data_IF_276900411951
#
_entry.id   IF_276900411951
#
_cell.length_a   1.000
_cell.length_b   1.000
_cell.length_c   1.000
_cell.angle_alpha   90.00
_cell.angle_beta   90.00
_cell.angle_gamma   90.00
#
_symmetry.space_group_name_H-M   'P 1'
#
loop_
_entity.id
_entity.type
_entity.pdbx_description
1 polymer ?
#
# COMPACT_ATOMS: atom_id res chain seq x y z
N UNK A 1 -9.84 5.98 -32.51
CA UNK A 1 -10.97 5.88 -31.78
C UNK A 1 -11.40 7.31 -32.23
N UNK A 2 -12.46 8.13 -32.32
CA UNK A 2 -12.78 9.66 -32.11
C UNK A 2 -12.63 9.86 -30.34
N UNK A 3 -12.09 11.12 -30.95
CA UNK A 3 -11.56 12.04 -29.37
C UNK A 3 -13.38 12.34 -29.29
N UNK A 4 -13.36 12.49 -27.83
CA UNK A 4 -14.80 13.19 -27.42
C UNK A 4 -14.81 14.66 -27.55
N UNK A 5 -14.00 15.45 -28.15
CA UNK A 5 -14.08 16.59 -29.02
C UNK A 5 -14.63 16.70 -29.90
N UNK A 6 -14.59 15.87 -30.29
CA UNK A 6 -15.18 15.73 -31.44
C UNK A 6 -16.71 14.62 -31.89
N UNK A 7 -16.50 14.08 -31.12
CA UNK A 7 -18.36 12.88 -31.11
C UNK A 7 -17.77 12.28 -29.59
N UNK A 8 -18.55 13.02 -28.53
CA UNK A 8 -18.81 12.62 -27.40
C UNK A 8 -20.36 12.32 -27.20
N UNK A 9 -20.78 13.12 -25.92
CA UNK A 9 -22.37 12.87 -25.60
C UNK A 9 -22.66 13.09 -26.50
N UNK A 10 -23.77 12.71 -26.96
CA UNK A 10 -25.11 12.32 -27.75
C UNK A 10 -25.09 12.53 -29.18
N UNK A 11 -23.58 12.08 -29.60
CA UNK A 11 -22.55 12.40 -30.94
C UNK A 11 -22.25 13.87 -30.91
N UNK A 12 -22.26 14.33 -30.02
CA UNK A 12 -21.69 16.27 -30.14
C UNK A 12 -20.54 16.59 -29.37
N UNK A 13 -19.57 16.80 -30.23
CA UNK A 13 -18.15 17.80 -29.32
C UNK A 13 -18.54 18.21 -28.01
N UNK A 14 -17.55 16.89 -26.93
CA UNK A 14 -17.92 17.32 -25.66
C UNK A 14 -16.61 17.40 -25.12
N UNK A 15 -16.47 18.50 -24.04
CA UNK A 15 -15.34 18.62 -23.36
C UNK A 15 -16.03 18.00 -21.96
N UNK A 16 -14.68 17.09 -21.14
CA UNK A 16 -14.97 16.95 -20.10
C UNK A 16 -13.77 17.63 -18.74
N UNK A 17 -14.19 18.45 -17.98
CA UNK A 17 -12.83 18.74 -16.83
C UNK A 17 -13.10 18.15 -15.31
N UNK A 18 -12.28 17.96 -14.91
CA UNK A 18 -12.30 17.55 -13.32
C UNK A 18 -13.02 19.38 -12.46
N UNK A 19 -13.69 18.87 -11.59
CA UNK A 19 -14.13 20.49 -11.01
C UNK A 19 -13.01 21.04 -10.26
N UNK A 20 -11.99 20.71 -10.22
CA UNK A 20 -10.70 21.82 -10.04
C UNK A 20 -10.29 22.30 -10.91
N UNK A 21 -10.14 21.89 -12.04
CA UNK A 21 -9.84 22.29 -13.44
C UNK A 21 -11.03 23.82 -13.45
N UNK A 22 -12.03 23.83 -13.36
CA UNK A 22 -13.28 24.53 -13.22
C UNK A 22 -13.39 25.11 -11.71
N UNK A 23 -13.00 24.87 -10.90
CA UNK A 23 -13.02 25.94 -9.53
C UNK A 23 -11.83 27.08 -10.05
N UNK A 24 -10.94 26.51 -10.29
CA UNK A 24 -9.21 27.37 -10.93
C UNK A 24 -10.06 28.39 -11.81
N UNK A 25 -10.25 28.22 -12.76
CA UNK A 25 -10.86 28.96 -13.94
C UNK A 25 -11.51 30.49 -13.55
N UNK A 26 -12.66 30.83 -13.10
CA UNK A 26 -12.84 31.99 -12.38
C UNK A 26 -11.94 32.46 -11.67
N UNK A 27 -11.18 32.30 -10.89
CA UNK A 27 -9.71 33.24 -10.23
C UNK A 27 -8.73 33.32 -11.50
N UNK A 28 -8.53 32.84 -11.97
CA UNK A 28 -7.35 32.99 -13.41
C UNK A 28 -8.56 33.93 -14.49
N UNK A 29 -9.45 34.18 -14.71
CA UNK A 29 -10.29 34.98 -15.63
C UNK A 29 -10.21 36.59 -14.71
N UNK A 30 -10.73 36.38 -13.65
CA UNK A 30 -10.58 37.59 -12.80
C UNK A 30 -8.68 38.38 -12.49
N UNK A 31 -8.05 37.54 -12.15
CA UNK A 31 -6.77 38.11 -12.08
C UNK A 31 -5.75 38.29 -12.72
N UNK A 32 -5.87 37.54 -13.95
CA UNK A 32 -5.14 37.17 -15.03
C UNK A 32 -4.19 35.77 -14.72
N UNK A 33 -3.83 35.43 -16.31
CA UNK A 33 -3.32 34.40 -16.52
C UNK A 33 -1.65 34.12 -15.26
N UNK A 34 -1.19 35.44 -15.69
CA UNK A 34 0.14 35.84 -15.24
C UNK A 34 0.43 35.58 -13.78
N UNK A 35 -0.78 35.93 -12.92
CA UNK A 35 -1.67 35.73 -11.56
C UNK A 35 -0.83 34.53 -10.99
N UNK A 36 -1.63 33.41 -11.94
CA UNK A 36 -1.98 31.55 -11.61
C UNK A 36 -0.49 31.02 -12.19
N UNK A 37 0.26 31.80 -13.05
CA UNK A 37 1.57 31.29 -13.84
C UNK A 37 2.68 31.82 -12.86
N UNK A 38 2.48 32.75 -12.05
CA UNK A 38 3.53 33.40 -10.96
C UNK A 38 3.81 32.11 -9.67
N UNK A 39 2.78 31.60 -9.02
CA UNK A 39 2.78 30.05 -8.55
C UNK A 39 2.89 28.85 -9.24
N UNK A 40 3.64 27.96 -8.52
CA UNK A 40 4.27 26.49 -9.19
C UNK A 40 5.51 26.46 -10.04
N UNK A 41 5.99 25.78 -10.89
CA UNK A 41 7.27 25.59 -11.20
C UNK A 41 6.56 26.29 -12.62
N UNK A 42 7.96 26.53 -13.96
CA UNK A 42 7.74 26.78 -15.17
C UNK A 42 6.73 25.88 -16.35
N UNK A 43 7.02 24.71 -15.94
CA UNK A 43 6.05 23.77 -16.34
C UNK A 43 5.04 23.26 -16.35
N UNK A 44 4.92 23.66 -14.48
CA UNK A 44 3.18 23.21 -14.09
C UNK A 44 2.98 24.51 -12.83
N UNK A 45 2.16 25.10 -13.30
CA UNK A 45 1.94 26.62 -13.32
C UNK A 45 0.71 26.02 -12.02
N UNK A 46 0.34 27.30 -10.84
CA UNK A 46 -0.68 27.23 -10.01
C UNK A 46 -0.32 25.51 -8.92
N UNK A 47 -1.65 25.76 -8.79
CA UNK A 47 -1.75 25.10 -7.00
C UNK A 47 -2.62 23.57 -7.49
N UNK A 48 -1.91 22.96 -6.28
CA UNK A 48 -2.51 20.88 -6.48
C UNK A 48 -3.66 21.34 -4.99
N UNK A 49 -4.54 20.32 -5.26
CA UNK A 49 -5.17 20.16 -4.31
C UNK A 49 -5.07 18.61 -3.38
N UNK A 50 -4.52 18.24 -2.49
CA UNK A 50 -4.05 17.27 -1.70
C UNK A 50 -5.01 16.20 -1.12
N UNK A 51 -5.36 14.85 -1.03
CA UNK A 51 -6.23 14.42 0.43
C UNK A 51 -5.23 13.36 0.98
N UNK A 52 -4.06 14.16 1.69
CA UNK A 52 -3.01 13.57 2.81
C UNK A 52 -3.76 12.80 3.58
N UNK A 53 -3.25 11.63 3.99
CA UNK A 53 -4.14 10.71 4.53
C UNK A 53 -2.53 9.15 5.37
N UNK A 54 -3.15 8.29 6.01
CA UNK A 54 -2.12 7.30 6.04
C UNK A 54 -1.34 7.90 7.76
N UNK A 55 -0.01 6.87 7.73
CA UNK A 55 0.75 7.46 8.75
C UNK A 55 1.00 8.53 8.92
N UNK A 56 0.17 9.71 9.04
CA UNK A 56 0.70 10.96 9.29
C UNK A 56 0.23 11.40 10.30
N UNK A 57 0.64 12.82 11.32
CA UNK A 57 0.05 13.29 12.39
C UNK A 57 -1.52 14.27 11.53
N UNK A 58 -1.53 14.71 10.31
CA UNK A 58 -2.01 15.90 10.36
C UNK A 58 -2.83 15.14 9.13
N UNK A 59 -4.05 14.52 9.17
CA UNK A 59 -4.38 14.07 7.46
C UNK A 59 -5.56 15.16 7.52
N UNK A 60 -5.82 15.54 6.35
CA UNK A 60 -6.62 16.35 5.90
C UNK A 60 -6.36 16.86 4.02
N UNK A 61 -7.60 17.39 3.66
CA UNK A 61 -7.11 18.56 2.08
C UNK A 61 -6.31 19.60 2.65
N UNK A 62 -5.21 19.69 1.91
CA UNK A 62 -4.20 20.78 1.91
C UNK A 62 -4.33 21.31 0.06
N UNK A 63 -4.11 22.52 -0.21
CA UNK A 63 -3.56 23.12 -0.81
C UNK A 63 -2.79 23.90 -0.88
N UNK A 64 -1.27 23.10 -2.03
CA UNK A 64 -0.11 23.54 -2.05
C UNK A 64 0.44 24.13 -3.48
N UNK A 65 1.12 24.85 -3.58
CA UNK A 65 2.29 25.05 -5.03
C UNK A 65 2.10 24.26 -5.48
N UNK A 66 2.56 23.54 -7.07
CA UNK A 66 2.66 22.94 -7.69
C UNK A 66 4.61 22.98 -7.58
N UNK A 67 5.22 21.74 -7.50
CA UNK A 67 6.84 21.95 -7.29
C UNK A 67 7.05 21.40 -5.48
N UNK A 68 6.13 21.82 -4.79
CA UNK A 68 6.71 21.71 -3.64
C UNK A 68 6.80 20.12 -3.18
N UNK A 69 7.80 20.04 -2.37
CA UNK A 69 8.78 18.30 -2.29
C UNK A 69 7.11 17.52 -1.65
N UNK A 70 7.81 16.35 -1.38
CA UNK A 70 7.23 15.49 -0.76
C UNK A 70 7.62 15.35 0.70
N UNK A 71 9.16 15.70 1.11
CA UNK A 71 9.64 15.66 2.41
C UNK A 71 8.36 17.31 3.38
N UNK A 72 8.25 18.29 2.70
CA UNK A 72 7.42 19.04 2.89
C UNK A 72 6.09 19.02 3.45
N UNK A 73 5.59 18.28 2.13
CA UNK A 73 3.89 18.18 2.65
C UNK A 73 3.86 17.11 3.54
N UNK A 74 5.16 16.14 3.78
CA UNK A 74 4.77 15.06 5.07
C UNK A 74 5.17 15.60 6.48
N UNK A 75 6.47 16.30 6.16
CA UNK A 75 7.09 16.71 7.42
C UNK A 75 6.39 18.17 7.77
N UNK A 76 6.51 19.04 7.08
CA UNK A 76 6.11 20.31 7.25
C UNK A 76 4.45 20.49 7.67
N UNK A 77 3.91 20.22 6.59
CA UNK A 77 1.94 20.38 6.49
C UNK A 77 2.15 19.17 7.56
N UNK A 78 1.88 17.89 7.15
CA UNK A 78 1.69 16.28 7.46
C UNK A 78 2.19 16.52 8.82
N UNK A 79 2.82 17.18 9.42
CA UNK A 79 3.31 16.87 10.75
C UNK A 79 4.16 15.83 11.29
N UNK A 80 4.75 15.26 10.26
CA UNK A 80 5.42 13.97 10.19
C UNK A 80 5.11 12.62 10.37
N UNK A 81 5.54 11.78 10.97
CA UNK A 81 4.95 10.22 11.00
C UNK A 81 4.21 10.48 12.40
N UNK A 82 2.92 9.55 12.19
CA UNK A 82 2.00 9.31 13.76
C UNK A 82 3.19 8.30 14.43
N UNK A 83 2.68 8.53 15.74
CA UNK A 83 3.27 7.61 16.93
C UNK A 83 4.98 7.55 16.64
N UNK A 84 5.38 8.79 16.39
CA UNK A 84 7.06 8.57 16.07
C UNK A 84 7.96 7.56 14.99
N UNK A 85 6.83 7.19 14.15
CA UNK A 85 7.26 6.12 13.31
C UNK A 85 8.23 6.59 12.66
N UNK A 86 9.26 6.12 11.58
CA UNK A 86 10.03 6.17 10.33
C UNK A 86 8.72 6.14 9.01
N UNK A 87 9.47 7.28 8.35
CA UNK A 87 8.63 7.56 7.23
C UNK A 87 9.07 6.22 6.28
N UNK A 88 8.35 5.27 5.45
CA UNK A 88 9.14 3.95 4.68
C UNK A 88 8.30 4.59 2.76
N UNK A 89 6.96 5.10 2.54
CA UNK A 89 6.55 5.25 1.85
C UNK A 89 5.83 6.01 1.71
N UNK A 90 5.73 6.46 0.24
CA UNK A 90 4.07 7.55 0.21
C UNK A 90 3.98 6.88 -1.31
N UNK A 91 2.20 6.75 -1.20
CA UNK A 91 1.26 6.69 -2.52
C UNK A 91 0.85 7.60 -3.04
N UNK A 92 1.19 8.03 -4.52
CA UNK A 92 0.63 8.89 -4.54
C UNK A 92 -0.16 9.27 -6.02
N UNK A 93 -1.13 9.29 -6.36
CA UNK A 93 -2.08 9.57 -7.67
C UNK A 93 -3.03 8.76 -7.61
N UNK A 94 -3.63 8.16 -5.95
CA UNK A 94 -4.64 7.40 -6.08
C UNK A 94 -4.60 5.83 -6.21
N UNK A 95 -5.64 5.11 -6.37
CA UNK A 95 -5.01 3.53 -6.07
C UNK A 95 -4.58 3.24 -6.91
N UNK A 96 -4.51 3.70 -8.56
CA UNK A 96 -3.56 3.35 -9.26
C UNK A 96 -2.23 3.94 -9.78
N UNK A 97 -2.02 4.52 -8.62
CA UNK A 97 -0.43 5.32 -8.33
C UNK A 97 0.86 4.54 -7.80
N UNK A 98 1.71 5.24 -7.88
CA UNK A 98 2.50 4.67 -7.50
C UNK A 98 3.29 4.55 -5.89
N UNK A 99 4.15 3.80 -5.44
CA UNK A 99 4.62 4.07 -4.25
C UNK A 99 6.31 4.00 -3.99
N UNK A 100 6.34 5.84 -3.38
CA UNK A 100 7.34 6.08 -3.29
C UNK A 100 8.31 6.18 -2.16
N UNK A 101 9.64 5.70 -2.31
CA UNK A 101 10.11 5.58 -1.41
C UNK A 101 10.59 6.59 0.16
N UNK A 102 11.24 6.39 1.10
CA UNK A 102 12.14 7.97 1.40
C UNK A 102 13.26 8.01 1.00
N UNK A 103 13.82 7.75 -0.02
CA UNK A 103 15.18 8.30 -0.91
C UNK A 103 14.73 9.23 -2.22
N UNK A 104 13.16 9.34 -1.97
CA UNK A 104 12.45 10.31 -3.12
C UNK A 104 11.88 11.28 -2.40
N UNK A 105 12.23 11.46 -1.20
CA UNK A 105 11.22 12.40 -0.15
C UNK A 105 11.61 14.31 -0.84
N UNK A 106 12.96 14.11 -1.34
CA UNK A 106 12.50 15.66 -1.82
C UNK A 106 12.45 15.94 -3.37
N UNK A 107 11.61 14.95 -4.00
CA UNK A 107 11.11 14.91 -5.38
C UNK A 107 10.08 15.93 -5.54
N UNK A 108 9.92 16.75 -6.16
CA UNK A 108 8.76 17.89 -6.44
C UNK A 108 7.88 17.04 -6.83
N UNK A 109 6.79 18.27 -6.14
CA UNK A 109 5.30 17.42 -7.20
C UNK A 109 4.85 17.85 -7.82
N UNK A 110 5.22 17.68 -8.93
CA UNK A 110 5.34 18.24 -10.66
C UNK A 110 4.46 16.64 -11.51
N UNK A 111 4.32 16.85 -13.10
CA UNK A 111 3.92 15.90 -13.42
C UNK A 111 4.76 15.07 -14.04
N UNK A 112 5.76 15.46 -14.63
CA UNK A 112 7.52 15.63 -15.17
C UNK A 112 7.65 14.24 -14.08
N UNK A 113 8.00 14.92 -12.46
CA UNK A 113 9.02 14.22 -12.02
C UNK A 113 8.62 12.89 -11.31
N UNK A 114 6.84 13.07 -10.94
CA UNK A 114 6.29 11.61 -10.71
C UNK A 114 6.19 10.77 -11.48
N UNK A 115 6.25 10.97 -12.72
CA UNK A 115 5.91 10.11 -14.02
C UNK A 115 7.29 9.19 -13.90
N UNK A 116 8.62 9.82 -13.87
CA UNK A 116 10.06 9.39 -13.78
C UNK A 116 10.12 8.83 -12.49
N UNK A 117 9.59 8.83 -11.77
CA UNK A 117 9.57 8.00 -10.05
C UNK A 117 8.31 6.75 -10.78
N UNK A 118 7.77 6.84 -11.48
CA UNK A 118 6.70 5.49 -11.72
C UNK A 118 5.68 5.76 -10.95
N UNK A 119 5.16 6.69 -10.50
CA UNK A 119 4.07 7.20 -9.86
C UNK A 119 3.18 8.62 -10.88
N UNK A 120 2.09 9.10 -10.40
CA UNK A 120 0.96 9.87 -11.04
C UNK A 120 0.75 11.10 -10.63
N UNK A 121 0.11 12.08 -10.66
CA UNK A 121 -0.16 12.72 -10.26
C UNK A 121 -2.10 12.50 -9.38
N UNK A 122 -2.18 12.04 -10.22
CA UNK A 122 -3.55 11.27 -10.15
C UNK A 122 -5.18 12.36 -9.43
N UNK A 123 -5.40 11.73 -8.77
CA UNK A 123 -6.94 12.54 -8.31
C UNK A 123 -5.85 13.37 -6.90
N UNK A 124 -4.98 13.94 -6.66
CA UNK A 124 -4.50 13.78 -5.42
C UNK A 124 -4.45 13.48 -4.46
N UNK A 125 -5.00 11.71 -4.38
CA UNK A 125 -4.46 11.12 -3.36
C UNK A 125 -3.21 10.84 -2.66
N UNK A 126 -3.02 10.76 -1.87
CA UNK A 126 -1.35 10.77 -0.75
C UNK A 126 -1.68 10.03 0.40
N UNK A 127 -1.34 8.63 0.18
CA UNK A 127 -1.27 7.81 1.26
C UNK A 127 0.12 7.51 2.32
N UNK A 128 0.20 7.79 3.01
CA UNK A 128 2.14 7.78 4.06
C UNK A 128 1.80 6.76 5.01
N UNK A 129 2.78 6.36 4.59
CA UNK A 129 2.95 4.64 4.77
C UNK A 129 4.17 4.53 6.09
N UNK A 130 4.55 3.97 7.33
CA UNK A 130 5.72 3.80 7.92
C UNK A 130 6.31 2.05 7.68
N UNK A 131 7.44 2.25 8.43
CA UNK A 131 8.26 0.99 8.47
C UNK A 131 7.90 -0.11 8.75
N UNK A 132 6.02 -0.36 9.87
CA UNK A 132 5.87 -1.03 9.70
C UNK A 132 4.42 -1.85 9.13
N UNK A 133 4.60 -1.19 7.62
CA UNK A 133 3.85 -0.86 7.08
C UNK A 133 4.42 -2.56 5.80
N UNK A 134 3.57 -3.22 4.82
CA UNK A 134 4.12 -4.29 4.04
C UNK A 134 4.59 -3.65 2.21
N UNK A 135 5.41 -3.57 1.80
CA UNK A 135 4.78 -3.05 0.20
C UNK A 135 4.43 -4.34 -0.14
N UNK A 136 4.40 -5.24 -0.38
CA UNK A 136 3.83 -6.33 -0.97
C UNK A 136 2.61 -6.38 -0.65
N UNK A 137 1.89 -6.08 0.46
CA UNK A 137 0.71 -6.53 1.07
C UNK A 137 -0.26 -5.07 0.23
N UNK A 138 0.72 -4.09 0.57
CA UNK A 138 0.46 -2.28 -0.07
C UNK A 138 0.21 -2.50 -1.62
N UNK A 139 0.36 -3.43 -2.59
CA UNK A 139 0.51 -3.36 -3.90
C UNK A 139 -0.74 -4.43 -4.13
N UNK A 140 -0.90 -5.48 -3.10
CA UNK A 140 -1.86 -6.63 -3.02
C UNK A 140 -3.24 -5.60 -3.08
N UNK A 141 -3.38 -4.80 -2.06
CA UNK A 141 -4.09 -4.07 -1.50
C UNK A 141 -5.10 -2.72 -2.38
N UNK A 142 -3.68 -2.02 -3.05
CA UNK A 142 -4.80 -1.19 -3.74
C UNK A 142 -4.52 -1.85 -5.29
N UNK A 143 -4.30 -3.00 -5.81
CA UNK A 143 -4.54 -3.92 -7.11
C UNK A 143 -5.46 -4.50 -6.88
N UNK A 144 -6.25 -5.17 -5.87
CA UNK A 144 -7.74 -5.53 -5.22
C UNK A 144 -8.56 -4.62 -5.33
N UNK A 145 -8.61 -3.59 -4.87
CA UNK A 145 -9.27 -2.34 -4.89
C UNK A 145 -9.36 -2.12 -6.94
N UNK A 146 -8.53 -1.97 -7.79
CA UNK A 146 -8.60 -1.83 -8.75
C UNK A 146 -9.10 -2.89 -9.95
N UNK A 147 -9.09 -3.70 -9.35
CA UNK A 147 -9.88 -5.01 -10.05
C UNK A 147 -11.27 -4.64 -9.64
N UNK A 148 -11.79 -4.90 -8.64
CA UNK A 148 -12.83 -4.66 -8.39
C UNK A 148 -13.59 -3.47 -9.25
N UNK A 149 -13.02 -2.36 -9.07
CA UNK A 149 -13.25 -1.17 -9.93
C UNK A 149 -12.92 -1.76 -11.35
N UNK A 150 -12.76 -2.49 -11.73
CA UNK A 150 -12.80 -2.31 -13.23
C UNK A 150 -14.22 -2.93 -13.93
N UNK A 151 -14.31 -2.10 -15.05
CA UNK A 151 -15.40 -2.11 -15.65
C UNK A 151 -15.59 -3.46 -16.46
N UNK A 152 -13.56 -4.05 -17.15
CA UNK A 152 -14.10 -5.32 -17.35
C UNK A 152 -13.49 -5.71 -18.94
N UNK A 153 -13.81 -4.43 -19.63
CA UNK A 153 -14.12 -3.73 -21.02
C UNK A 153 -12.68 -4.76 -22.20
N UNK A 154 -11.11 -3.88 -21.62
CA UNK A 154 -10.56 -5.09 -22.24
C UNK A 154 -9.56 -6.02 -21.35
N UNK A 155 -9.36 -7.01 -22.11
CA UNK A 155 -8.61 -7.94 -21.70
C UNK A 155 -7.29 -7.92 -20.79
N UNK A 156 -6.23 -7.55 -21.13
CA UNK A 156 -4.93 -7.56 -20.66
C UNK A 156 -5.63 -6.56 -18.72
N UNK A 157 -6.30 -5.50 -18.77
CA UNK A 157 -7.01 -5.03 -17.78
C UNK A 157 -7.61 -6.12 -16.94
N UNK A 158 -8.72 -6.91 -17.40
CA UNK A 158 -9.57 -7.78 -16.73
C UNK A 158 -9.29 -9.03 -16.11
N UNK A 159 -8.36 -9.74 -17.20
CA UNK A 159 -7.91 -10.71 -16.22
C UNK A 159 -6.57 -10.37 -16.13
N UNK A 160 -5.44 -9.11 -16.67
CA UNK A 160 -4.51 -9.37 -15.84
C UNK A 160 -4.06 -8.99 -15.11
N UNK A 161 -5.32 -7.73 -14.18
CA UNK A 161 -4.79 -7.91 -12.78
C UNK A 161 -5.70 -8.60 -12.21
N UNK A 162 -6.31 -9.47 -12.36
CA UNK A 162 -6.24 -10.79 -11.67
C UNK A 162 -5.56 -11.57 -11.22
N UNK A 163 -4.96 -11.68 -12.74
CA UNK A 163 -3.80 -13.05 -11.98
C UNK A 163 -2.63 -12.13 -11.15
N UNK A 164 -2.35 -11.10 -11.45
CA UNK A 164 -1.32 -10.28 -11.06
C UNK A 164 -1.81 -9.85 -8.98
N UNK A 165 -3.02 -9.97 -9.02
CA UNK A 165 -3.75 -10.24 -7.59
C UNK A 165 -3.38 -11.37 -7.06
N UNK A 166 -3.60 -12.67 -7.79
CA UNK A 166 -3.38 -13.66 -7.16
C UNK A 166 -2.21 -14.52 -6.92
N UNK A 167 -1.15 -14.14 -8.26
CA UNK A 167 0.18 -14.20 -7.77
C UNK A 167 0.62 -13.23 -6.04
N UNK A 168 0.01 -12.15 -5.65
CA UNK A 168 0.75 -11.34 -4.70
C UNK A 168 -0.49 -11.66 -3.43
N UNK A 169 -1.26 -12.44 -3.86
CA UNK A 169 -2.13 -13.03 -2.60
C UNK A 169 -1.21 -14.19 -2.29
N UNK A 170 -0.66 -15.19 -3.07
CA UNK A 170 -0.33 -16.06 -3.15
C UNK A 170 1.55 -15.90 -2.30
N UNK A 171 2.50 -14.50 -2.40
CA UNK A 171 3.62 -14.55 -1.91
C UNK A 171 3.19 -14.11 -0.94
N UNK A 172 1.70 -12.83 -0.53
CA UNK A 172 1.54 -12.81 0.63
C UNK A 172 1.21 -13.84 1.96
N UNK A 173 0.76 -15.07 1.40
CA UNK A 173 0.60 -16.34 1.72
C UNK A 173 1.51 -17.45 2.47
N UNK A 174 2.84 -17.04 1.77
CA UNK A 174 3.85 -17.26 1.59
C UNK A 174 4.10 -18.49 0.65
N UNK A 175 3.89 -18.79 0.19
CA UNK A 175 3.72 -19.70 -1.42
C UNK A 175 4.67 -19.28 -2.77
N UNK A 176 4.77 -17.93 -2.50
CA UNK A 176 5.74 -17.36 -3.96
C UNK A 176 6.68 -18.23 -4.15
N UNK A 177 6.81 -18.29 -5.31
CA UNK A 177 8.03 -18.41 -6.28
C UNK A 177 8.74 -17.38 -6.84
N UNK A 178 10.42 -17.91 -7.08
CA UNK A 178 11.15 -17.00 -7.65
C UNK A 178 10.72 -16.43 -9.39
N UNK A 179 9.77 -17.39 -9.21
CA UNK A 179 9.95 -16.71 -11.14
C UNK A 179 8.17 -15.85 -11.02
N UNK A 180 7.61 -15.69 -10.14
CA UNK A 180 6.49 -14.46 -9.80
C UNK A 180 7.01 -13.57 -9.63
N UNK A 181 8.04 -13.00 -9.65
CA UNK A 181 9.05 -11.70 -9.56
C UNK A 181 8.85 -11.09 -11.16
N UNK A 182 9.50 -12.21 -12.10
CA UNK A 182 9.35 -12.22 -13.25
C UNK A 182 8.30 -11.75 -13.80
N UNK A 183 6.94 -12.49 -13.69
CA UNK A 183 5.72 -12.62 -13.93
C UNK A 183 5.18 -11.12 -13.83
N UNK A 184 5.22 -10.64 -12.59
CA UNK A 184 4.65 -9.82 -11.84
C UNK A 184 5.18 -8.69 -12.83
N UNK A 185 6.48 -8.17 -13.16
CA UNK A 185 6.92 -7.29 -14.29
C UNK A 185 6.37 -7.80 -15.10
N UNK A 186 6.89 -8.80 -15.85
CA UNK A 186 6.23 -8.84 -17.48
C UNK A 186 4.56 -8.18 -17.57
N UNK A 187 3.54 -9.22 -16.67
CA UNK A 187 2.41 -9.00 -17.06
C UNK A 187 2.12 -7.27 -16.38
N UNK A 188 2.93 -6.68 -15.74
CA UNK A 188 2.33 -5.39 -15.73
C UNK A 188 2.69 -4.55 -16.31
N UNK A 189 3.32 -4.75 -17.28
CA UNK A 189 3.79 -4.02 -18.25
C UNK A 189 2.80 -4.60 -19.89
N UNK A 190 2.61 -5.42 -20.06
CA UNK A 190 1.52 -5.84 -20.53
C UNK A 190 0.13 -5.30 -20.37
N UNK A 191 -0.42 -5.32 -19.39
CA UNK A 191 -1.12 -4.37 -18.45
C UNK A 191 -1.35 -3.03 -19.15
N UNK A 192 -0.49 -2.49 -18.59
CA UNK A 192 0.04 -1.06 -18.53
C UNK A 192 -0.37 -0.81 -20.41
N UNK A 193 1.01 -1.66 -21.56
CA UNK A 193 0.76 -1.39 -23.04
C UNK A 193 -0.66 -1.51 -23.34
N UNK A 194 -1.46 -2.54 -23.13
CA UNK A 194 -2.45 -3.08 -23.57
C UNK A 194 -3.61 -2.83 -23.22
N UNK A 195 -3.80 -1.93 -22.25
CA UNK A 195 -5.25 -0.98 -21.75
C UNK A 195 -5.73 -0.17 -22.56
N UNK A 196 -6.79 0.16 -22.63
CA UNK A 196 -8.10 1.07 -23.36
C UNK A 196 -8.09 2.13 -22.60
N UNK A 197 -7.91 2.41 -20.88
CA UNK A 197 -8.62 3.76 -20.48
C UNK A 197 -7.21 3.98 -19.41
N UNK A 198 -7.03 4.84 -18.73
CA UNK A 198 -6.01 5.43 -17.63
C UNK A 198 -6.17 4.40 -16.22
N UNK A 199 -7.31 3.71 -16.13
CA UNK A 199 -7.19 2.96 -15.10
C UNK A 199 -6.38 1.84 -15.11
N UNK A 200 -6.51 1.07 -16.28
CA UNK A 200 -6.02 -0.37 -16.65
C UNK A 200 -4.50 -0.09 -17.00
N UNK A 201 -4.20 1.32 -17.54
CA UNK A 201 -2.62 1.74 -17.90
C UNK A 201 -1.88 1.82 -16.42
N UNK A 202 -2.90 2.43 -15.63
CA UNK A 202 -1.93 2.72 -14.28
C UNK A 202 -2.07 1.29 -13.32
N UNK A 203 -2.92 0.44 -13.34
CA UNK A 203 -3.36 -0.43 -12.50
C UNK A 203 -2.15 -0.87 -11.78
N UNK A 204 -1.18 -1.22 -12.59
CA UNK A 204 -0.42 -2.28 -12.23
C UNK A 204 1.21 -1.25 -11.55
N UNK A 205 0.50 -0.14 -11.61
CA UNK A 205 1.87 0.74 -10.67
C UNK A 205 2.26 0.84 -9.75
N UNK A 206 1.43 0.29 -8.65
CA UNK A 206 1.81 0.04 -7.43
C UNK A 206 2.67 -1.17 -7.21
N UNK A 207 2.44 -1.97 -8.07
CA UNK A 207 2.98 -3.47 -8.07
C UNK A 207 4.63 -3.30 -8.65
N UNK A 208 4.48 -2.32 -9.88
CA UNK A 208 5.98 -1.79 -10.46
C UNK A 208 6.96 -1.21 -9.91
N UNK A 209 6.19 -0.26 -8.59
CA UNK A 209 6.87 0.62 -8.33
C UNK A 209 7.57 -0.16 -6.76
N UNK A 210 6.69 -1.16 -6.12
CA UNK A 210 6.89 -1.33 -5.38
C UNK A 210 8.15 -2.47 -5.76
N UNK A 211 7.91 -3.25 -6.70
CA UNK A 211 9.04 -4.22 -6.85
C UNK A 211 10.55 -2.99 -7.57
N UNK A 212 10.36 -1.83 -7.62
CA UNK A 212 11.50 -1.43 -8.17
C UNK A 212 12.11 -0.82 -6.83
N UNK A 213 11.66 -0.61 -5.70
CA UNK A 213 11.78 0.40 -4.63
C UNK A 213 11.72 -0.30 -3.54
N UNK A 214 11.07 -1.85 -3.42
CA UNK A 214 11.09 -2.55 -1.92
C UNK A 214 11.38 -4.00 -2.37
N UNK A 215 12.04 -4.16 -3.15
CA UNK A 215 12.28 -5.81 -3.90
C UNK A 215 12.82 -6.83 -2.85
N UNK A 216 13.59 -6.11 -1.98
CA UNK A 216 13.90 -6.95 -0.91
C UNK A 216 12.76 -7.87 0.44
N UNK A 217 11.54 -6.94 -0.02
CA UNK A 217 10.66 -7.25 1.02
C UNK A 217 9.82 -8.79 -0.21
N UNK A 218 9.92 -8.26 -1.28
CA UNK A 218 9.27 -9.56 -2.51
C UNK A 218 10.51 -11.04 -1.26
N UNK A 219 11.39 -10.41 -2.13
CA UNK A 219 12.47 -11.43 -1.66
C UNK A 219 12.29 -12.20 -0.09
N UNK A 220 11.91 -11.41 0.49
CA UNK A 220 11.44 -11.83 2.01
C UNK A 220 10.71 -13.14 2.02
N UNK A 221 9.74 -12.26 1.61
CA UNK A 221 8.27 -12.99 1.28
C UNK A 221 8.63 -14.50 0.80
N UNK A 222 9.12 -14.77 -0.32
CA UNK A 222 9.65 -15.72 -1.40
C UNK A 222 10.83 -16.79 -0.95
N UNK A 223 11.65 -16.08 -0.56
CA UNK A 223 13.01 -16.95 -0.25
C UNK A 223 12.82 -17.28 1.32
N UNK A 224 12.93 -16.12 2.71
CA UNK A 224 13.10 -16.64 3.98
C UNK A 224 11.14 -16.47 3.97
N UNK A 225 10.69 -16.73 3.52
CA UNK A 225 8.92 -16.86 4.13
C UNK A 225 9.19 -15.91 5.33
N UNK A 226 9.27 -14.98 5.50
CA UNK A 226 9.09 -13.89 6.08
C UNK A 226 8.38 -12.67 6.09
N UNK A 227 7.39 -12.21 6.55
CA UNK A 227 7.45 -10.76 6.53
C UNK A 227 7.70 -10.11 7.74
N UNK A 228 8.89 -8.89 7.14
CA UNK A 228 9.58 -7.80 7.79
C UNK A 228 8.74 -6.66 8.33
N UNK A 229 7.79 -6.34 8.47
CA UNK A 229 6.71 -5.81 8.56
C UNK A 229 5.77 -6.33 9.49
N UNK A 230 5.95 -7.68 9.31
CA UNK A 230 5.11 -8.45 10.37
C UNK A 230 3.48 -8.61 10.04
N UNK A 231 2.74 -8.09 9.31
CA UNK A 231 1.51 -7.86 8.69
C UNK A 231 0.76 -9.13 7.85
N UNK A 232 1.61 -9.97 6.79
CA UNK A 232 1.24 -10.84 6.54
C UNK A 232 0.85 -12.27 7.73
N UNK A 233 -0.05 -12.26 7.63
CA UNK A 233 -0.84 -13.42 8.78
C UNK A 233 -0.37 -14.80 8.48
N UNK A 234 0.00 -15.12 7.28
CA UNK A 234 0.76 -16.92 7.19
C UNK A 234 1.79 -16.44 7.24
N UNK A 235 2.61 -15.69 7.41
CA UNK A 235 4.07 -15.30 7.48
C UNK A 235 4.56 -15.12 8.88
N UNK A 236 4.15 -15.06 9.90
CA UNK A 236 3.99 -14.39 11.10
C UNK A 236 3.51 -15.50 12.47
N UNK A 237 4.21 -15.20 13.24
CA UNK A 237 4.20 -16.22 14.74
C UNK A 237 3.36 -15.43 15.96
N UNK A 238 2.75 -15.83 16.83
CA UNK A 238 2.91 -15.04 18.08
C UNK A 238 3.79 -16.25 19.43
N UNK A 239 4.22 -15.57 19.88
CA UNK A 239 5.06 -16.16 21.05
C UNK A 239 5.16 -15.27 22.22
N UNK A 240 4.83 -16.14 23.46
CA UNK A 240 4.59 -15.49 24.76
C UNK A 240 6.11 -15.26 25.70
N UNK A 241 6.95 -14.06 25.71
CA UNK A 241 8.12 -13.88 26.45
C UNK A 241 8.23 -14.42 27.48
N UNK A 242 8.83 -15.64 27.89
CA UNK A 242 9.46 -16.01 29.31
C UNK A 242 9.83 -14.87 30.19
N UNK A 243 10.51 -14.01 29.65
CA UNK A 243 11.00 -13.19 30.80
C UNK A 243 10.10 -12.13 30.99
N UNK A 244 8.59 -11.63 31.04
CA UNK A 244 8.00 -10.48 30.83
C UNK A 244 6.34 -11.27 31.41
N UNK A 245 6.14 -12.58 30.77
CA UNK A 245 4.68 -12.98 31.12
C UNK A 245 4.69 -13.21 32.86
N UNK A 246 3.79 -12.79 33.28
CA UNK A 246 3.24 -13.22 34.61
C UNK A 246 2.14 -13.87 34.73
N UNK A 247 1.99 -14.57 33.70
CA UNK A 247 0.62 -15.83 33.88
C UNK A 247 -0.88 -15.13 34.51
N UNK A 248 -1.11 -14.20 33.79
CA UNK A 248 -2.49 -13.00 34.23
C UNK A 248 -3.96 -13.87 33.64
N UNK A 249 -3.24 -15.02 32.46
CA UNK A 249 -4.33 -15.40 31.86
C UNK A 249 -5.59 -15.05 30.37
N UNK A 250 -5.62 -13.26 30.75
CA UNK A 250 -5.56 -12.57 30.04
C UNK A 250 -5.97 -12.92 28.68
N UNK A 251 -4.67 -13.46 27.99
CA UNK A 251 -4.48 -13.85 26.51
C UNK A 251 -5.50 -15.20 26.31
N UNK A 252 -5.28 -16.12 27.23
CA UNK A 252 -5.65 -17.64 26.80
C UNK A 252 -7.30 -17.01 27.07
N UNK A 253 -7.99 -16.48 27.89
CA UNK A 253 -9.31 -15.86 28.04
C UNK A 253 -10.05 -15.36 27.07
N UNK A 254 -9.19 -14.47 26.33
CA UNK A 254 -9.33 -13.66 24.60
C UNK A 254 -9.09 -14.33 23.79
N UNK A 255 -8.59 -15.81 23.68
CA UNK A 255 -8.63 -16.40 22.53
C UNK A 255 -9.96 -17.06 21.95
N UNK A 256 -9.97 -16.64 21.07
CA UNK A 256 -10.93 -17.20 19.97
C UNK A 256 -11.11 -18.85 20.02
N UNK A 257 -10.05 -19.23 19.69
CA UNK A 257 -9.53 -20.81 19.35
C UNK A 257 -8.98 -21.26 20.09
N UNK A 258 -9.19 -20.89 21.41
CA UNK A 258 -8.31 -21.52 22.79
C UNK A 258 -7.10 -22.03 22.33
N UNK A 259 -6.16 -21.44 21.46
CA UNK A 259 -4.60 -21.88 21.48
C UNK A 259 -4.09 -22.10 22.26
N UNK A 260 -4.07 -21.30 23.61
CA UNK A 260 -3.01 -20.40 24.49
C UNK A 260 -3.44 -21.59 25.79
N UNK A 261 -2.35 -22.09 26.02
CA UNK A 261 -2.38 -22.55 27.57
C UNK A 261 -1.12 -22.14 28.42
N UNK A 262 -1.88 -22.88 30.28
CA UNK A 262 -0.97 -22.21 31.18
C UNK A 262 -1.56 -21.93 32.30
N UNK A 263 -0.89 -22.54 33.67
CA UNK A 263 -1.48 -21.95 34.84
C UNK A 263 -1.48 -20.83 34.58
N UNK A 264 -2.24 -20.45 36.18
CA UNK A 264 -2.07 -19.42 36.20
C UNK A 264 -0.23 -18.92 37.75
N UNK A 265 0.04 -17.94 37.60
CA UNK A 265 1.38 -17.13 37.95
C UNK A 265 2.34 -18.53 37.14
N UNK A 266 2.16 -19.22 35.87
CA UNK A 266 3.18 -19.83 35.02
C UNK A 266 3.30 -18.95 33.91
N UNK A 267 4.09 -19.18 32.99
CA UNK A 267 4.18 -18.83 31.78
C UNK A 267 3.53 -18.92 31.05
N UNK A 268 2.32 -18.76 30.03
CA UNK A 268 1.27 -18.81 29.02
C UNK A 268 1.97 -19.41 27.77
N UNK A 269 1.45 -20.70 26.92
CA UNK A 269 2.58 -20.86 25.42
C UNK A 269 1.30 -20.89 24.48
N UNK A 270 1.61 -20.45 23.33
CA UNK A 270 0.85 -20.55 22.27
C UNK A 270 0.90 -21.82 21.96
N UNK A 271 0.07 -22.46 21.49
CA UNK A 271 -0.22 -23.50 20.38
C UNK A 271 -0.24 -22.87 18.73
N UNK A 272 1.17 -22.94 18.33
CA UNK A 272 1.03 -22.77 16.59
C UNK A 272 0.27 -23.55 16.34
N UNK A 273 -0.27 -24.80 16.39
CA UNK A 273 -1.14 -25.36 15.31
C UNK A 273 -2.58 -25.00 15.47
N UNK A 274 -2.99 -24.66 16.53
CA UNK A 274 -4.46 -24.33 16.51
C UNK A 274 -4.37 -22.33 16.16
N UNK A 275 -3.57 -22.22 16.55
CA UNK A 275 -3.35 -20.52 15.99
C UNK A 275 -3.72 -19.77 15.13
N UNK A 276 -4.55 -19.17 14.86
CA UNK A 276 -5.25 -18.04 13.56
C UNK A 276 -4.83 -16.98 13.61
N UNK A 277 -3.47 -16.71 14.02
CA UNK A 277 -2.87 -15.19 14.19
C UNK A 277 -3.45 -13.98 14.30
N UNK A 278 -4.87 -13.93 15.28
CA UNK A 278 -5.30 -12.85 15.03
C UNK A 278 -4.98 -11.72 15.79
N UNK A 279 -3.95 -11.86 16.48
CA UNK A 279 -3.42 -10.76 17.22
C UNK A 279 -4.28 -10.42 18.87
N UNK A 280 -5.11 -10.65 19.17
CA UNK A 280 -6.04 -10.21 20.02
C UNK A 280 -4.88 -10.81 21.12
N UNK A 281 -4.11 -11.74 21.45
CA UNK A 281 -3.86 -11.87 22.39
C UNK A 281 -2.33 -10.73 22.21
N UNK A 282 -1.65 -10.09 21.65
CA UNK A 282 -1.06 -9.15 21.69
C UNK A 282 -1.68 -7.62 22.26
N UNK A 283 -2.68 -7.46 21.88
CA UNK A 283 -3.36 -6.09 21.83
C UNK A 283 -3.94 -6.47 23.53
N UNK A 284 -4.53 -7.48 23.99
CA UNK A 284 -5.09 -7.44 25.71
C UNK A 284 -3.84 -7.72 26.42
N UNK A 285 -2.41 -8.11 25.58
CA UNK A 285 -2.07 -7.92 26.64
C UNK A 285 -1.05 -6.70 27.68
N UNK A 286 -1.37 -6.52 28.71
CA UNK A 286 -1.63 -5.42 29.45
C UNK A 286 -0.01 -4.46 29.49
N UNK A 287 -0.11 -3.96 28.55
CA UNK A 287 1.23 -2.65 28.15
C UNK A 287 2.31 -2.49 28.98
N UNK A 288 2.05 -2.87 30.60
CA UNK A 288 3.20 -2.80 31.39
C UNK A 288 4.55 -4.33 31.31
N UNK A 289 3.32 -4.89 31.06
CA UNK A 289 4.60 -6.51 30.73
C UNK A 289 4.86 -6.61 29.01
N UNK A 290 3.72 -6.47 28.30
CA UNK A 290 4.04 -6.69 26.95
C UNK A 290 4.55 -7.75 26.20
N UNK A 291 4.22 -8.70 27.00
CA UNK A 291 5.20 -10.11 27.15
C UNK A 291 4.39 -11.05 25.44
N UNK A 292 3.88 -10.61 24.74
CA UNK A 292 3.22 -11.06 23.42
C UNK A 292 3.69 -10.33 22.34
N UNK A 293 4.70 -11.23 21.79
CA UNK A 293 5.37 -10.78 20.51
C UNK A 293 5.24 -11.75 19.40
N UNK A 294 4.98 -10.48 18.40
CA UNK A 294 4.98 -10.95 16.86
C UNK A 294 6.52 -11.70 16.13
N UNK A 295 6.21 -12.39 15.70
CA UNK A 295 7.63 -12.91 15.04
C UNK A 295 7.15 -13.32 13.69
N UNK A 296 8.26 -13.29 12.77
CA UNK A 296 8.30 -13.65 11.61
C UNK A 296 9.91 -14.06 11.13
N UNK A 297 9.94 -15.68 10.48
CA UNK A 297 9.07 -16.08 9.60
C UNK A 297 8.62 -17.06 10.82
N UNK A 298 7.37 -17.69 10.43
CA UNK A 298 6.31 -18.41 11.08
C UNK A 298 6.98 -19.57 11.53
N UNK A 299 6.79 -19.89 12.88
CA UNK A 299 7.50 -20.80 13.26
C UNK A 299 6.66 -22.63 13.03
N UNK A 300 7.47 -23.16 12.01
CA UNK A 300 7.27 -24.56 12.07
C UNK A 300 7.00 -25.18 13.01
N UNK A 301 5.14 -25.82 13.24
CA UNK A 301 4.75 -26.89 13.72
C UNK A 301 5.17 -28.14 12.87
N UNK A 302 5.80 -29.10 14.13
CA UNK A 302 6.05 -30.57 13.76
C UNK A 302 4.81 -31.18 13.83
N UNK A 303 4.48 -30.97 12.74
CA UNK A 303 3.57 -32.28 12.19
C UNK A 303 4.02 -33.46 11.99
N UNK A 304 3.78 -34.71 12.96
CA UNK A 304 4.36 -35.72 12.20
C UNK A 304 4.16 -36.17 10.82
N UNK A 305 5.16 -36.66 10.39
CA UNK A 305 4.69 -37.14 8.69
C UNK A 305 3.68 -38.21 8.99
N UNK A 306 2.56 -38.48 8.44
CA UNK A 306 1.71 -39.96 8.67
C UNK A 306 2.76 -40.68 8.02
N UNK A 307 3.35 -42.00 8.91
CA UNK A 307 3.82 -42.97 8.59
C UNK A 307 3.13 -43.58 7.03
N UNK A 308 3.18 -43.35 5.98
CA UNK A 308 2.43 -44.27 5.38
C UNK A 308 2.81 -46.11 5.74
N UNK A 309 1.92 -46.89 6.73
CA UNK A 309 2.32 -48.04 6.60
C UNK A 309 1.97 -48.36 5.10
N UNK A 310 3.09 -49.14 5.30
CA UNK A 310 3.67 -50.19 4.16
C UNK A 310 2.20 -51.14 3.67
#
# INVERSE_FOLDING_TARGET
>A
RPRTTEIGLYDKPTLLNNVKTFSSSPMIITKGAEWFASVGTEKSTGTAIFALTGKVNNCGLIEVPMGITLREIIYDIGGGISDGGTFKAVQTGGPSGGCLPASLLDTPIDYDSLDEAGSIMGSGGMVVMDEKTCMVDVARYFLDFTVIESCGQCVPCRLGTKELLEVLKEICAGKGRKEDLDLLYELSLAIHAGSICGLGQTAANPVLTTLRYFKEEYEAHIFEKRCPAKVCKSLISFVIREDKCVGCGICARSCPVSAISGEKKKVHVIDQSVCVQCGVCQEKCPTKFSAVDCVSPKIKTSTPEKMETT
#
